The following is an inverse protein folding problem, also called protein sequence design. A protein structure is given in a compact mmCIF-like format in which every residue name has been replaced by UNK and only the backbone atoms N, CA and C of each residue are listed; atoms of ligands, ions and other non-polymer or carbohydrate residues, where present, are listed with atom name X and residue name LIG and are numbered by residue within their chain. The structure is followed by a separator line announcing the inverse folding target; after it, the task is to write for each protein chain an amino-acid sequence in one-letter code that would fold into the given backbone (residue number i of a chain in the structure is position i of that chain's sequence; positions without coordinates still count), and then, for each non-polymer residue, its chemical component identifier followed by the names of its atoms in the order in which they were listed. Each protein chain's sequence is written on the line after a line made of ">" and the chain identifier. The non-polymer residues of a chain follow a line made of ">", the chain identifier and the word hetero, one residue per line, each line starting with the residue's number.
data_IF_873358972215
#
_entry.id   IF_873358972215
#
_cell.length_a   1.000
_cell.length_b   1.000
_cell.length_c   1.000
_cell.angle_alpha   90.00
_cell.angle_beta   90.00
_cell.angle_gamma   90.00
#
_symmetry.space_group_name_H-M   'P 1'
#
loop_
_entity.id
_entity.type
_entity.pdbx_description
1 polymer ?
#
# COMPACT_ATOMS: atom_id res chain seq x y z
N UNK A 1 -66.16 8.25 11.47
CA UNK A 1 -64.83 9.00 12.01
C UNK A 1 -63.30 8.22 12.22
N UNK A 2 -63.68 6.93 13.67
CA UNK A 2 -62.70 6.75 13.77
C UNK A 2 -61.73 5.30 13.42
N UNK A 3 -62.41 5.05 12.46
CA UNK A 3 -62.27 3.94 11.53
C UNK A 3 -60.94 4.32 10.39
N UNK A 4 -61.23 5.15 9.84
CA UNK A 4 -60.67 6.21 8.84
C UNK A 4 -59.07 6.72 9.24
N UNK A 5 -59.50 7.26 10.65
CA UNK A 5 -57.89 7.45 11.37
C UNK A 5 -56.75 6.01 11.85
N UNK A 6 -57.45 4.80 12.10
CA UNK A 6 -56.90 3.77 12.15
C UNK A 6 -56.00 3.09 10.73
N UNK A 7 -56.82 3.32 10.18
CA UNK A 7 -56.43 2.85 8.53
C UNK A 7 -54.88 3.91 8.03
N UNK A 8 -55.30 5.16 8.33
CA UNK A 8 -54.06 5.96 7.71
C UNK A 8 -53.04 6.15 8.72
N UNK A 9 -52.66 5.83 10.47
CA UNK A 9 -52.02 5.76 11.50
C UNK A 9 -51.32 4.18 10.97
N UNK A 10 -51.92 3.00 10.29
CA UNK A 10 -51.60 1.86 10.45
C UNK A 10 -50.36 1.94 9.07
N UNK A 11 -50.89 2.74 7.97
CA UNK A 11 -50.34 2.95 6.78
C UNK A 11 -48.89 3.98 6.96
N UNK A 12 -49.14 5.08 7.68
CA UNK A 12 -48.14 5.86 8.22
C UNK A 12 -47.22 4.89 8.52
N UNK A 13 -47.43 4.07 9.61
CA UNK A 13 -46.76 3.14 11.01
C UNK A 13 -45.57 2.40 9.51
N UNK A 14 -46.35 1.84 8.74
CA UNK A 14 -45.94 0.96 7.70
C UNK A 14 -44.74 1.61 7.11
N UNK A 15 -44.98 2.99 6.19
CA UNK A 15 -44.13 3.80 5.39
C UNK A 15 -42.81 4.29 6.42
N UNK A 16 -43.03 4.25 7.68
CA UNK A 16 -41.75 4.49 8.69
C UNK A 16 -41.40 2.92 8.52
N UNK A 17 -41.41 1.94 8.71
CA UNK A 17 -41.31 1.07 8.87
C UNK A 17 -40.41 0.22 8.14
N UNK A 18 -40.67 0.33 6.83
CA UNK A 18 -40.23 0.44 5.29
C UNK A 18 -39.13 0.89 4.82
N UNK A 19 -39.32 2.68 5.28
CA UNK A 19 -38.34 3.47 5.13
C UNK A 19 -36.79 2.95 5.91
N UNK A 20 -37.37 2.52 7.51
CA UNK A 20 -36.14 2.31 7.92
C UNK A 20 -35.27 1.30 7.42
N UNK A 21 -35.88 0.21 7.27
CA UNK A 21 -35.15 -1.21 6.64
C UNK A 21 -34.47 -0.51 5.02
N UNK A 22 -34.76 0.38 4.31
CA UNK A 22 -33.92 0.50 3.18
C UNK A 22 -32.91 1.42 3.43
N UNK A 23 -32.29 2.21 4.68
CA UNK A 23 -31.46 2.91 4.78
C UNK A 23 -30.08 1.98 5.55
N UNK A 24 -30.39 0.53 5.49
CA UNK A 24 -29.71 0.03 6.13
C UNK A 24 -28.61 -0.82 4.60
N UNK A 25 -29.05 -0.73 3.97
CA UNK A 25 -28.63 -0.97 2.01
C UNK A 25 -27.43 -0.71 1.92
N UNK A 26 -27.58 1.07 1.96
CA UNK A 26 -26.91 1.99 1.46
C UNK A 26 -25.46 2.47 2.62
N UNK A 27 -25.24 1.29 3.45
CA UNK A 27 -23.90 1.53 3.84
C UNK A 27 -23.21 0.03 4.26
N UNK A 28 -23.49 -0.24 2.65
CA UNK A 28 -22.06 -1.28 2.44
C UNK A 28 -20.57 -0.49 2.75
N UNK A 29 -20.19 -0.30 3.75
CA UNK A 29 -18.78 -0.58 4.47
C UNK A 29 -17.74 -0.70 3.22
N UNK A 30 -17.55 -0.14 2.32
CA UNK A 30 -16.53 0.13 1.74
C UNK A 30 -15.19 -0.41 2.35
N UNK A 31 -14.97 -1.84 2.54
CA UNK A 31 -13.71 -2.47 3.21
C UNK A 31 -12.45 -1.61 2.18
N UNK A 32 -11.70 -1.40 3.00
CA UNK A 32 -10.28 -0.72 2.77
C UNK A 32 -9.68 -2.15 1.92
N UNK A 33 -9.52 -1.80 0.44
CA UNK A 33 -8.96 -2.80 -0.28
C UNK A 33 -7.78 -3.03 -0.23
N UNK A 34 -6.88 -2.08 -0.19
CA UNK A 34 -5.68 -1.66 -0.03
C UNK A 34 -5.29 -0.96 1.34
N UNK A 35 -4.18 -1.66 1.85
CA UNK A 35 -3.38 -1.04 2.93
C UNK A 35 -2.87 -0.21 3.14
N UNK A 36 -2.17 0.17 1.02
CA UNK A 36 -1.20 1.38 0.91
C UNK A 36 -1.46 2.65 1.66
N UNK A 37 -0.61 3.14 1.59
CA UNK A 37 -0.58 4.51 2.23
C UNK A 37 -0.89 5.60 1.50
N UNK A 38 -2.32 6.06 2.01
CA UNK A 38 -2.81 7.66 0.84
C UNK A 38 -1.84 8.79 1.06
N UNK A 39 -0.52 8.33 1.32
CA UNK A 39 0.19 9.81 2.18
C UNK A 39 1.47 9.79 0.77
N UNK A 40 2.08 10.42 1.31
CA UNK A 40 3.78 10.66 -0.04
C UNK A 40 4.09 9.21 -0.35
N UNK A 41 4.28 8.43 -1.81
CA UNK A 41 4.94 8.37 -2.35
C UNK A 41 5.67 7.93 -3.03
N UNK A 42 7.26 7.34 -2.52
CA UNK A 42 8.55 8.17 -3.33
C UNK A 42 8.91 6.30 -4.09
N UNK A 43 9.09 6.82 -5.78
CA UNK A 43 9.32 5.51 -6.30
C UNK A 43 10.87 5.76 -6.19
N UNK A 44 11.73 4.47 -6.07
CA UNK A 44 13.25 3.75 -6.31
C UNK A 44 13.39 3.24 -7.33
N UNK A 45 14.15 3.31 -7.91
CA UNK A 45 15.52 2.76 -9.18
C UNK A 45 16.79 2.33 -8.10
N UNK A 46 16.52 1.18 -7.73
CA UNK A 46 17.70 0.76 -6.61
C UNK A 46 19.60 1.15 -7.50
N UNK A 47 19.24 1.05 -8.48
CA UNK A 47 20.82 1.20 -9.00
C UNK A 47 21.39 2.18 -8.79
N UNK A 48 20.71 3.44 -9.33
CA UNK A 48 20.92 5.07 -8.65
C UNK A 48 20.46 5.65 -7.27
N UNK A 49 20.18 5.30 -6.29
CA UNK A 49 19.87 5.69 -5.46
C UNK A 49 20.92 5.75 -4.63
N UNK A 50 21.56 4.73 -4.20
CA UNK A 50 22.36 5.07 -3.32
C UNK A 50 23.29 3.83 -3.05
N UNK A 51 24.18 3.84 -2.74
CA UNK A 51 25.76 2.79 -3.07
C UNK A 51 26.14 2.57 -1.26
N UNK A 52 26.18 1.66 -1.21
CA UNK A 52 26.76 1.05 0.01
C UNK A 52 28.18 0.49 -0.31
N UNK A 53 28.60 -0.51 -0.96
CA UNK A 53 30.27 -0.72 -1.70
C UNK A 53 31.31 -0.26 -2.26
N UNK A 54 30.73 1.38 -2.53
CA UNK A 54 31.57 1.83 -3.95
C UNK A 54 31.70 1.01 -4.93
N UNK A 55 30.84 0.15 -5.59
CA UNK A 55 31.19 -0.38 -6.86
C UNK A 55 30.57 0.64 -8.13
N UNK A 56 29.59 1.34 -7.28
CA UNK A 56 28.96 2.66 -8.56
C UNK A 56 27.84 2.07 -8.81
N UNK A 57 26.98 0.90 -8.42
CA UNK A 57 25.65 0.31 -8.31
C UNK A 57 25.00 0.90 -7.11
N UNK A 58 24.00 1.55 -7.09
CA UNK A 58 23.16 1.38 -5.94
C UNK A 58 22.75 -0.17 -5.20
N UNK A 59 22.14 -0.16 -3.94
CA UNK A 59 21.93 -1.72 -3.85
C UNK A 59 21.17 -1.34 -2.84
N UNK A 60 20.45 -2.72 -2.05
CA UNK A 60 19.76 -2.72 -0.95
C UNK A 60 20.04 -2.60 0.23
N UNK A 61 21.23 -1.99 0.68
CA UNK A 61 21.94 -1.72 1.83
C UNK A 61 22.06 -0.14 1.88
N UNK A 62 21.93 0.14 1.00
CA UNK A 62 22.28 1.91 0.32
C UNK A 62 20.94 2.62 0.52
N UNK A 63 19.95 1.85 0.06
CA UNK A 63 18.58 1.66 0.30
C UNK A 63 17.80 1.63 1.59
N UNK A 64 18.35 1.17 2.44
CA UNK A 64 18.21 1.32 3.86
C UNK A 64 18.89 1.96 4.63
N UNK A 65 19.80 2.31 4.21
CA UNK A 65 20.78 3.44 4.85
C UNK A 65 19.83 5.13 4.89
N UNK A 66 19.27 4.97 3.60
CA UNK A 66 18.45 6.22 3.39
C UNK A 66 17.21 6.13 4.02
N UNK A 67 16.98 5.06 4.96
CA UNK A 67 15.36 5.27 5.37
C UNK A 67 14.94 6.54 6.35
N UNK A 68 16.11 7.00 7.31
CA UNK A 68 15.93 8.07 7.98
C UNK A 68 15.42 9.22 6.95
N UNK A 69 16.33 9.28 6.04
CA UNK A 69 16.11 10.68 4.87
C UNK A 69 14.53 10.89 4.37
N UNK A 70 14.54 9.16 3.58
CA UNK A 70 12.79 9.51 3.56
C UNK A 70 11.69 9.51 4.37
N UNK A 71 12.08 9.34 5.46
CA UNK A 71 11.05 9.65 6.82
C UNK A 71 11.10 10.64 7.18
N UNK A 72 11.79 11.91 7.22
CA UNK A 72 12.49 12.82 7.27
C UNK A 72 11.61 13.76 6.29
N UNK A 73 11.81 13.41 5.12
CA UNK A 73 10.78 13.95 3.74
C UNK A 73 9.29 13.87 3.84
N UNK A 74 8.85 13.17 4.46
CA UNK A 74 7.46 12.64 5.18
C UNK A 74 7.02 11.56 3.91
N UNK A 75 7.45 10.72 3.64
CA UNK A 75 7.61 9.38 3.11
C UNK A 75 7.20 8.83 3.65
N UNK A 76 5.81 7.86 3.10
CA UNK A 76 4.79 6.68 3.60
C UNK A 76 4.56 5.56 3.18
N UNK A 77 5.13 5.60 1.90
CA UNK A 77 5.50 4.24 0.62
C UNK A 77 6.69 4.71 -0.13
N UNK A 78 6.85 3.06 -0.02
CA UNK A 78 8.36 2.65 -1.64
C UNK A 78 7.23 2.58 -2.29
N UNK A 79 8.04 2.63 -3.65
CA UNK A 79 7.64 2.09 -4.63
C UNK A 79 8.82 1.39 -5.77
N UNK A 80 9.68 -0.02 -5.28
CA UNK A 80 10.52 0.12 -6.26
C UNK A 80 9.93 -0.57 -7.64
N UNK A 81 11.17 0.35 -8.63
CA UNK A 81 11.61 -0.51 -9.43
C UNK A 81 11.84 -2.06 -9.95
N UNK A 82 11.97 -2.81 -10.49
CA UNK A 82 12.03 -4.06 -10.90
C UNK A 82 13.46 -4.34 -10.04
N UNK A 83 13.58 -5.40 -8.95
CA UNK A 83 14.46 -5.99 -7.98
C UNK A 83 14.58 -7.55 -8.16
N UNK A 84 14.32 -8.51 -9.23
CA UNK A 84 14.81 -9.31 -9.44
C UNK A 84 15.81 -9.66 -10.67
N UNK A 85 16.31 -11.06 -10.66
CA UNK A 85 16.94 -11.33 -11.73
C UNK A 85 16.54 -11.05 -13.25
N UNK A 86 17.46 -10.16 -13.78
CA UNK A 86 17.20 -9.65 -15.42
C UNK A 86 18.47 -9.41 -16.01
N UNK A 87 18.48 -9.62 -17.38
CA UNK A 87 19.47 -9.14 -18.02
C UNK A 87 19.98 -7.56 -18.65
N UNK A 88 18.63 -6.72 -18.14
CA UNK A 88 18.71 -5.72 -18.64
C UNK A 88 19.45 -4.77 -17.53
N UNK A 89 19.83 -3.63 -17.84
CA UNK A 89 19.63 -2.18 -16.16
C UNK A 89 18.52 -1.77 -15.86
N UNK A 90 17.21 -2.28 -16.28
CA UNK A 90 16.16 -1.40 -15.79
C UNK A 90 15.19 -2.78 -15.37
N UNK A 91 15.75 -3.85 -15.54
CA UNK A 91 14.92 -5.18 -14.45
C UNK A 91 13.66 -5.57 -14.70
N UNK A 92 12.96 -5.51 -15.93
CA UNK A 92 11.74 -5.65 -16.33
C UNK A 92 11.63 -6.52 -17.46
N UNK A 93 12.97 -7.61 -17.47
CA UNK A 93 12.99 -8.56 -18.15
C UNK A 93 13.19 -9.66 -17.52
N UNK A 94 12.27 -9.41 -16.39
CA UNK A 94 12.85 -10.74 -15.17
C UNK A 94 12.88 -12.07 -15.25
N UNK A 95 13.90 -12.96 -15.03
CA UNK A 95 14.20 -14.59 -15.48
C UNK A 95 14.14 -15.28 -14.14
N UNK A 96 14.26 -14.36 -13.28
CA UNK A 96 13.61 -15.40 -11.87
C UNK A 96 12.89 -14.23 -10.48
N UNK A 97 11.87 -14.90 -10.14
CA UNK A 97 10.73 -13.96 -9.84
C UNK A 97 10.69 -14.03 -8.08
N UNK A 98 11.69 -14.99 -7.88
CA UNK A 98 11.96 -15.36 -6.29
C UNK A 98 12.93 -15.11 -5.50
N UNK A 99 14.15 -14.56 -6.91
CA UNK A 99 15.58 -14.38 -6.38
C UNK A 99 15.31 -12.32 -6.21
N UNK A 100 16.91 -12.10 -5.91
CA UNK A 100 16.66 -10.78 -6.11
C UNK A 100 18.19 -10.12 -6.84
N UNK A 101 18.34 -9.14 -7.88
CA UNK A 101 19.30 -9.34 -8.74
C UNK A 101 20.59 -9.20 -7.86
N UNK A 102 21.47 -10.39 -8.25
CA UNK A 102 23.05 -10.15 -7.70
C UNK A 102 23.27 -8.89 -7.42
N UNK A 103 22.97 -7.57 -8.40
CA UNK A 103 23.91 -6.66 -8.05
C UNK A 103 23.33 -5.73 -7.18
N UNK A 104 21.99 -6.06 -6.73
CA UNK A 104 21.26 -5.19 -5.70
C UNK A 104 21.17 -5.84 -4.10
N UNK A 105 22.06 -7.23 -4.10
CA UNK A 105 22.26 -7.54 -2.21
C UNK A 105 21.37 -9.30 -2.81
N UNK A 106 20.97 -9.03 -1.43
CA UNK A 106 20.65 -11.01 -1.17
C UNK A 106 19.10 -10.52 -0.65
N UNK A 107 18.23 -11.71 -0.71
CA UNK A 107 16.82 -11.96 -0.07
C UNK A 107 16.67 -11.23 1.53
N UNK A 108 18.03 -11.72 2.14
CA UNK A 108 18.20 -11.48 3.60
C UNK A 108 18.54 -9.70 3.90
N UNK A 109 18.86 -9.10 2.64
CA UNK A 109 18.92 -7.64 2.51
C UNK A 109 17.94 -7.25 2.52
N UNK A 110 17.10 -7.69 1.49
CA UNK A 110 15.33 -7.21 1.40
C UNK A 110 14.53 -7.73 2.25
N UNK A 111 14.64 -8.36 2.95
CA UNK A 111 14.04 -8.83 4.62
C UNK A 111 14.28 -7.54 5.46
N UNK A 112 15.59 -7.16 5.51
CA UNK A 112 16.20 -6.42 6.25
C UNK A 112 15.67 -4.91 5.87
N UNK A 113 15.64 -4.55 4.66
CA UNK A 113 15.17 -3.47 4.34
C UNK A 113 13.35 -3.24 5.08
N UNK A 114 12.36 -4.29 4.39
CA UNK A 114 11.19 -3.88 4.52
C UNK A 114 10.91 -3.86 6.38
N UNK A 115 11.82 -4.98 7.16
CA UNK A 115 11.48 -4.49 8.80
C UNK A 115 11.91 -3.52 9.01
N UNK A 116 13.00 -2.38 8.46
CA UNK A 116 13.44 -1.56 8.74
C UNK A 116 12.78 0.01 8.63
N UNK A 117 12.15 -0.77 7.02
CA UNK A 117 10.85 0.47 6.27
C UNK A 117 9.93 0.79 7.41
N UNK A 118 9.30 -0.71 7.81
CA UNK A 118 8.20 -0.89 8.57
C UNK A 118 8.11 -0.64 10.00
N UNK A 119 9.84 -0.53 10.33
CA UNK A 119 9.73 0.22 12.13
C UNK A 119 9.75 1.57 12.06
N UNK A 120 10.21 2.36 10.82
CA UNK A 120 9.55 4.24 10.60
C UNK A 120 8.29 4.21 10.09
N UNK A 121 7.38 3.56 10.06
CA UNK A 121 6.16 3.63 9.45
C UNK A 121 5.95 3.74 7.69
N UNK A 122 7.38 3.48 6.87
CA UNK A 122 6.71 3.29 6.00
C UNK A 122 6.41 1.99 5.03
N UNK A 123 5.86 1.79 4.25
CA UNK A 123 5.25 0.58 3.25
C UNK A 123 6.02 0.40 2.21
#
# INVERSE_FOLDING_TARGET
>A
MKRLNLIYLLTVFAFIFNCGCFLQEANAQYKNVSKWPRGVTYEIFVQAFADSNNDGIGDIKGMTSKLDYLKNLGVEGIWLMPINPSPSYHKYDVTDYYGIHPDYGTMDDFKNFIKEAHKRNIK
#
